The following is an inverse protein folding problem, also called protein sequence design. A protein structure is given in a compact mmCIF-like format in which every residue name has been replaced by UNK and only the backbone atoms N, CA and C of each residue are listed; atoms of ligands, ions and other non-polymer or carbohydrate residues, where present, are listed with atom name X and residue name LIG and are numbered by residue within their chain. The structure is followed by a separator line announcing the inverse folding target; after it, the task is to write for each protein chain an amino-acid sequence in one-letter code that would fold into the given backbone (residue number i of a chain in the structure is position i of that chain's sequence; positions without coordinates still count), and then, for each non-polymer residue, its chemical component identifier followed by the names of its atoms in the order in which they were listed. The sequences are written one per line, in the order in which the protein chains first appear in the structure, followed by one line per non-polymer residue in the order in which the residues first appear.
data_IF_067681761064
#
_entry.id   IF_067681761064
#
_cell.length_a   1.000
_cell.length_b   1.000
_cell.length_c   1.000
_cell.angle_alpha   90.00
_cell.angle_beta   90.00
_cell.angle_gamma   90.00
#
_symmetry.space_group_name_H-M   'P 1'
#
loop_
_entity.id
_entity.type
_entity.pdbx_description
1 polymer ?
#
# COMPACT_ATOMS: atom_id res chain seq x y z
N UNK A 1 47.81 6.62 -19.04
CA UNK A 1 46.62 6.38 -18.48
C UNK A 1 46.00 5.51 -17.49
N UNK A 2 45.95 5.46 -16.28
CA UNK A 2 46.01 4.26 -15.28
C UNK A 2 44.05 4.35 -14.92
N UNK A 3 44.00 3.28 -15.40
CA UNK A 3 42.37 2.96 -14.73
C UNK A 3 42.45 2.82 -13.19
N UNK A 4 41.63 3.49 -12.51
CA UNK A 4 41.09 3.49 -11.11
C UNK A 4 40.00 2.35 -10.91
N UNK A 5 40.31 1.18 -11.10
CA UNK A 5 39.82 -0.08 -10.46
C UNK A 5 39.25 0.41 -8.74
N UNK A 6 38.29 0.45 -9.15
CA UNK A 6 37.40 1.22 -7.39
C UNK A 6 36.93 -0.59 -6.99
N UNK A 7 37.83 -0.61 -5.97
CA UNK A 7 37.87 -2.19 -5.25
C UNK A 7 36.65 -2.37 -4.49
N UNK A 8 35.74 -3.37 -4.30
CA UNK A 8 34.70 -3.90 -3.72
C UNK A 8 34.75 -3.33 -2.14
N UNK A 9 36.24 -3.20 -1.47
CA UNK A 9 36.18 -2.65 -0.78
C UNK A 9 35.93 -1.52 -0.21
N UNK A 10 36.41 -0.51 -1.08
CA UNK A 10 36.02 1.06 -0.67
C UNK A 10 34.34 1.11 -0.95
N UNK A 11 33.54 0.44 -1.87
CA UNK A 11 32.36 0.30 -2.13
C UNK A 11 31.13 -0.10 -0.32
N UNK A 12 31.66 -1.30 0.02
CA UNK A 12 31.60 -1.59 1.46
C UNK A 12 31.63 -0.64 2.66
N UNK A 13 32.31 0.44 2.46
CA UNK A 13 32.63 1.50 3.37
C UNK A 13 32.16 3.02 3.35
N UNK A 14 31.43 3.01 2.51
CA UNK A 14 30.74 3.99 1.56
C UNK A 14 29.34 3.73 2.20
N UNK A 15 28.90 2.20 1.97
CA UNK A 15 27.69 1.79 2.72
C UNK A 15 27.07 1.52 4.30
N UNK A 16 28.12 1.57 4.84
CA UNK A 16 28.96 1.78 5.87
C UNK A 16 28.42 2.85 6.80
N UNK A 17 29.62 4.14 5.68
CA UNK A 17 29.15 5.32 6.60
C UNK A 17 28.04 6.17 6.05
N UNK A 18 27.09 5.57 5.08
CA UNK A 18 25.42 6.06 5.18
C UNK A 18 24.56 4.99 5.89
N UNK A 19 24.53 3.69 6.26
CA UNK A 19 24.03 3.59 7.01
C UNK A 19 24.38 3.91 8.81
N UNK A 20 25.40 4.46 9.49
CA UNK A 20 25.49 4.97 10.34
C UNK A 20 25.03 6.19 10.63
N UNK A 21 24.49 6.95 9.56
CA UNK A 21 23.87 8.07 9.86
C UNK A 21 22.48 8.38 9.88
N UNK A 22 21.86 6.86 9.30
CA UNK A 22 20.27 7.03 8.99
C UNK A 22 19.74 6.11 10.15
N UNK A 23 20.55 5.87 11.41
CA UNK A 23 19.49 5.00 11.94
C UNK A 23 18.85 5.73 13.17
N UNK A 24 19.18 7.25 13.62
CA UNK A 24 18.33 7.58 14.65
C UNK A 24 17.55 9.21 13.77
N UNK A 25 17.23 8.99 12.10
CA UNK A 25 16.31 9.46 12.09
C UNK A 25 14.70 9.00 11.39
N UNK A 26 14.75 7.61 11.43
CA UNK A 26 13.62 6.57 11.41
C UNK A 26 12.94 6.48 13.02
N UNK A 27 13.72 6.57 14.24
CA UNK A 27 13.46 6.13 15.33
C UNK A 27 12.03 7.27 16.40
N UNK A 28 11.99 8.28 15.17
CA UNK A 28 11.44 9.46 16.01
C UNK A 28 10.04 9.67 15.36
N UNK A 29 9.40 8.39 14.85
CA UNK A 29 7.94 8.81 14.40
C UNK A 29 7.22 7.87 15.21
N UNK A 30 7.61 7.80 16.11
CA UNK A 30 6.53 7.06 17.11
C UNK A 30 5.97 7.64 18.35
N UNK A 31 5.88 8.99 18.50
CA UNK A 31 4.94 9.31 19.37
C UNK A 31 3.49 8.55 19.60
N UNK A 32 3.71 8.13 21.03
CA UNK A 32 2.69 7.92 21.29
C UNK A 32 1.44 9.04 21.79
N UNK A 33 0.34 9.12 21.31
CA UNK A 33 -0.50 9.86 21.73
C UNK A 33 0.12 10.33 23.50
N UNK A 34 -0.19 11.57 23.93
CA UNK A 34 -0.02 11.92 25.36
C UNK A 34 -0.76 11.33 25.93
N UNK A 35 -0.88 10.17 26.60
CA UNK A 35 -1.67 10.22 27.76
C UNK A 35 -2.76 11.31 28.01
N UNK A 36 -4.27 11.13 27.56
CA UNK A 36 -5.61 12.23 27.49
C UNK A 36 -5.48 12.36 29.40
N UNK A 37 -4.44 13.27 30.38
CA UNK A 37 -5.08 13.49 31.34
C UNK A 37 -6.35 14.92 31.55
N UNK A 38 -7.16 14.22 31.89
CA UNK A 38 -8.47 15.38 32.05
C UNK A 38 -8.17 16.30 32.71
N UNK A 39 -7.84 17.60 31.33
CA UNK A 39 -7.37 18.62 31.76
C UNK A 39 -8.73 20.13 31.96
N UNK A 40 -8.89 20.65 32.87
CA UNK A 40 -10.61 21.21 32.96
C UNK A 40 -10.13 22.92 32.80
N UNK A 41 -9.00 23.10 32.09
CA UNK A 41 -8.50 24.53 31.58
C UNK A 41 -9.41 24.70 30.24
N UNK A 42 -10.02 25.54 30.43
CA UNK A 42 -10.66 25.97 28.70
C UNK A 42 -9.77 26.34 27.87
N UNK A 43 -8.90 27.01 27.81
CA UNK A 43 -7.61 27.38 27.40
C UNK A 43 -6.85 25.76 26.60
N UNK A 44 -6.61 24.77 27.45
CA UNK A 44 -6.04 24.18 26.96
C UNK A 44 -6.88 22.57 26.21
N UNK A 45 -8.42 22.56 26.78
CA UNK A 45 -9.38 22.04 25.81
C UNK A 45 -9.79 22.66 24.27
N UNK A 46 -9.35 23.80 24.19
CA UNK A 46 -9.66 24.29 22.77
C UNK A 46 -8.56 24.25 21.87
N UNK A 47 -7.10 24.03 22.71
CA UNK A 47 -5.89 24.15 22.03
C UNK A 47 -6.08 22.38 21.73
N UNK A 48 -6.19 21.09 22.35
CA UNK A 48 -6.22 20.02 22.53
C UNK A 48 -7.30 19.64 20.74
N UNK A 49 -8.33 20.46 21.16
CA UNK A 49 -9.30 20.35 20.23
C UNK A 49 -9.21 20.60 18.93
N UNK A 50 -8.31 22.08 18.86
CA UNK A 50 -8.09 22.61 17.25
C UNK A 50 -6.77 21.75 17.02
N UNK A 51 -6.21 21.21 17.89
CA UNK A 51 -5.07 20.26 17.14
C UNK A 51 -5.43 19.01 16.33
N UNK A 52 -6.40 18.23 17.32
CA UNK A 52 -7.06 17.26 16.85
C UNK A 52 -8.17 17.49 15.80
N UNK A 53 -8.70 18.48 15.20
CA UNK A 53 -9.46 19.02 14.04
C UNK A 53 -8.47 18.79 12.88
N UNK A 54 -6.94 19.46 13.68
CA UNK A 54 -6.14 19.99 12.60
C UNK A 54 -5.33 18.28 11.61
N UNK A 55 -5.55 17.65 12.81
CA UNK A 55 -4.57 16.41 12.56
C UNK A 55 -5.74 15.31 11.53
N UNK A 56 -7.09 15.49 12.00
CA UNK A 56 -7.81 14.84 11.31
C UNK A 56 -8.17 15.36 9.73
N UNK A 57 -7.74 16.40 9.72
CA UNK A 57 -8.31 17.08 8.02
C UNK A 57 -6.78 16.78 7.71
N UNK A 58 -5.47 16.87 7.98
CA UNK A 58 -4.37 16.16 7.73
C UNK A 58 -4.17 14.93 6.98
N UNK A 59 -4.84 13.72 8.37
CA UNK A 59 -4.74 12.12 7.43
C UNK A 59 -6.08 12.14 6.19
N UNK A 60 -7.18 12.91 6.62
CA UNK A 60 -8.14 13.16 5.19
C UNK A 60 -7.42 13.61 4.24
N UNK A 61 -6.68 14.72 3.91
CA UNK A 61 -6.01 15.18 2.95
C UNK A 61 -4.88 14.06 2.29
N UNK A 62 -4.49 13.27 3.05
CA UNK A 62 -3.22 11.92 2.64
C UNK A 62 -4.93 10.83 2.30
N UNK A 63 -5.50 10.75 2.74
CA UNK A 63 -6.74 9.69 2.13
C UNK A 63 -7.04 10.38 0.74
N UNK A 64 -7.46 11.51 0.62
CA UNK A 64 -7.41 11.99 -0.73
C UNK A 64 -6.62 12.43 -1.92
N UNK A 65 -5.20 12.08 -1.31
CA UNK A 65 -3.91 12.11 -2.54
C UNK A 65 -3.98 10.62 -2.73
N UNK A 66 -4.03 9.70 -1.97
CA UNK A 66 -3.96 8.46 -2.18
C UNK A 66 -4.59 7.81 -2.98
N UNK A 67 -6.03 8.27 -2.60
CA UNK A 67 -7.41 7.85 -4.00
C UNK A 67 -7.10 8.32 -5.28
N UNK A 68 -6.93 10.00 -5.43
CA UNK A 68 -6.34 10.19 -6.33
C UNK A 68 -5.53 9.48 -7.34
N UNK A 69 -4.12 9.90 -6.65
CA UNK A 69 -3.39 8.79 -7.67
C UNK A 69 -3.44 7.26 -7.62
N UNK A 70 -4.68 6.74 -6.87
CA UNK A 70 -4.55 5.35 -7.25
C UNK A 70 -5.85 5.21 -8.23
N UNK A 71 -6.76 6.22 -8.52
CA UNK A 71 -7.61 6.14 -9.27
C UNK A 71 -6.93 5.88 -11.17
N UNK A 72 -5.94 6.53 -11.07
CA UNK A 72 -4.93 6.48 -12.23
C UNK A 72 -4.35 5.20 -12.42
N UNK A 73 -3.60 4.81 -11.12
CA UNK A 73 -2.82 3.52 -11.61
C UNK A 73 -3.94 2.20 -11.95
N UNK A 74 -4.87 2.29 -11.12
CA UNK A 74 -6.03 1.31 -11.71
C UNK A 74 -6.54 1.57 -13.08
N UNK A 75 -7.13 2.87 -13.77
CA UNK A 75 -7.04 3.11 -15.21
C UNK A 75 -5.97 2.58 -16.11
N UNK A 76 -4.82 3.01 -15.99
CA UNK A 76 -3.82 2.39 -16.31
C UNK A 76 -3.20 0.81 -16.28
N UNK A 77 -3.92 0.25 -15.28
CA UNK A 77 -3.63 -0.91 -15.22
C UNK A 77 -4.76 -2.02 -15.94
N UNK A 78 -6.07 -1.29 -15.57
CA UNK A 78 -7.07 -2.24 -16.40
C UNK A 78 -7.16 -1.72 -17.85
N UNK A 79 -6.64 -1.00 -18.38
CA UNK A 79 -6.62 -0.73 -19.42
C UNK A 79 -5.12 -0.99 -20.22
N UNK A 80 -4.43 -1.90 -19.59
CA UNK A 80 -3.22 -2.49 -20.19
C UNK A 80 -4.13 -4.29 -20.24
N UNK A 81 -4.66 -4.63 -19.70
CA UNK A 81 -5.46 -5.75 -19.33
C UNK A 81 -6.24 -6.27 -20.19
N UNK A 82 -5.92 -7.37 -20.68
CA UNK A 82 -7.11 -8.25 -21.69
C UNK A 82 -8.32 -8.23 -21.66
N UNK A 83 -9.32 -7.90 -21.81
CA UNK A 83 -11.19 -7.73 -21.40
C UNK A 83 -11.35 -9.11 -20.77
N UNK A 84 -10.76 -10.43 -21.54
CA UNK A 84 -10.99 -11.24 -21.20
C UNK A 84 -10.97 -11.98 -19.54
N UNK A 85 -9.30 -11.66 -19.58
CA UNK A 85 -8.60 -11.69 -18.76
C UNK A 85 -9.54 -10.52 -17.15
N UNK A 86 -9.87 -9.02 -17.42
CA UNK A 86 -10.61 -8.40 -16.84
C UNK A 86 -11.56 -8.94 -16.35
N UNK A 87 -12.51 -9.37 -17.31
CA UNK A 87 -13.98 -9.75 -16.83
C UNK A 87 -13.88 -10.89 -15.89
N UNK A 88 -13.09 -12.00 -16.08
CA UNK A 88 -12.97 -12.87 -15.39
C UNK A 88 -12.38 -12.70 -14.04
N UNK A 89 -11.39 -12.05 -13.91
CA UNK A 89 -10.88 -11.44 -12.71
C UNK A 89 -11.77 -10.29 -11.85
N UNK A 90 -12.57 -9.48 -12.70
CA UNK A 90 -13.92 -9.00 -11.97
C UNK A 90 -14.86 -9.60 -11.64
N UNK A 91 -15.41 -10.49 -12.33
CA UNK A 91 -16.47 -11.82 -11.99
C UNK A 91 -16.32 -12.48 -10.82
N UNK A 92 -14.80 -12.84 -9.89
CA UNK A 92 -14.40 -13.18 -8.65
C UNK A 92 -14.28 -12.69 -7.57
N UNK A 93 -15.25 -11.27 -7.42
CA UNK A 93 -15.42 -10.68 -6.36
C UNK A 93 -14.03 -10.07 -5.39
N UNK A 94 -13.34 -9.49 -6.77
CA UNK A 94 -12.12 -9.40 -6.32
C UNK A 94 -12.00 -8.33 -5.23
N UNK A 95 -10.32 -8.52 -4.16
CA UNK A 95 -9.99 -7.08 -3.76
C UNK A 95 -9.17 -6.72 -4.40
N UNK A 96 -9.20 -5.21 -4.33
CA UNK A 96 -7.89 -4.63 -4.98
C UNK A 96 -7.25 -3.81 -4.29
N UNK A 97 -6.12 -3.83 -3.79
CA UNK A 97 -4.97 -3.19 -3.08
C UNK A 97 -3.93 -2.46 -3.80
N UNK A 98 -4.36 -0.86 -4.24
CA UNK A 98 -3.54 0.03 -4.63
C UNK A 98 -2.24 0.53 -4.08
N UNK A 99 -1.28 0.58 -4.25
CA UNK A 99 0.19 1.02 -3.75
C UNK A 99 0.14 1.92 -4.94
N UNK A 100 -0.24 3.31 -5.01
CA UNK A 100 0.43 4.12 -5.98
C UNK A 100 1.60 4.68 -6.25
N UNK A 101 1.93 4.61 -4.88
CA UNK A 101 3.61 4.75 -4.60
C UNK A 101 4.02 4.37 -3.69
N UNK A 102 5.50 3.30 -4.13
CA UNK A 102 6.03 2.72 -3.21
C UNK A 102 7.70 3.07 -3.35
N UNK A 103 8.19 3.60 -2.35
CA UNK A 103 9.68 3.60 -2.35
C UNK A 103 10.18 2.28 -2.08
N UNK A 104 10.72 2.16 -2.86
CA UNK A 104 11.92 0.96 -2.96
C UNK A 104 13.59 1.48 -2.91
N UNK A 105 14.58 0.99 -1.35
CA UNK A 105 15.64 1.54 -1.13
C UNK A 105 16.47 0.82 -1.00
N UNK A 106 17.71 0.41 -1.76
CA UNK A 106 18.27 -0.84 -1.64
C UNK A 106 19.69 -0.40 -2.13
N UNK A 107 21.12 -0.60 -1.34
CA UNK A 107 22.28 -1.39 -1.94
C UNK A 107 22.28 -2.54 -1.12
N UNK A 108 22.58 -3.40 -1.90
CA UNK A 108 22.62 -5.21 -1.86
C UNK A 108 21.90 -5.47 -0.62
N UNK A 109 21.14 -4.83 0.04
CA UNK A 109 19.83 -5.14 1.34
C UNK A 109 18.91 -3.27 1.19
N UNK A 110 18.23 -3.56 1.31
CA UNK A 110 16.78 -2.57 1.72
C UNK A 110 15.83 -2.60 1.81
N UNK A 111 15.23 -1.88 1.78
CA UNK A 111 12.88 -1.63 2.14
C UNK A 111 12.59 -1.51 1.32
N UNK A 112 11.27 -1.59 1.04
CA UNK A 112 10.37 -1.22 0.32
C UNK A 112 9.10 -0.81 1.53
N UNK A 113 8.51 0.41 1.05
CA UNK A 113 7.65 1.61 1.90
C UNK A 113 6.47 2.25 0.88
N UNK A 114 5.23 1.75 1.26
CA UNK A 114 4.46 3.15 0.51
C UNK A 114 2.96 2.43 1.38
N UNK A 115 2.24 3.48 1.31
CA UNK A 115 0.54 3.75 1.28
C UNK A 115 0.22 3.41 -0.15
N UNK A 116 -1.59 3.49 0.31
CA UNK A 116 -2.35 3.18 -0.58
C UNK A 116 -3.90 2.52 0.35
N UNK A 117 -4.91 1.87 -0.88
CA UNK A 117 -6.20 1.45 -0.06
C UNK A 117 -6.35 0.69 -0.67
N UNK A 118 -7.52 -0.44 -0.05
CA UNK A 118 -8.23 -1.56 -0.51
C UNK A 118 -9.42 -1.06 -1.08
N UNK A 119 -9.74 -2.02 -2.22
CA UNK A 119 -11.29 -1.99 -1.87
C UNK A 119 -11.56 -3.58 -2.51
N UNK A 120 -13.35 -3.76 -1.84
CA UNK A 120 -13.97 -5.23 -2.51
C UNK A 120 -15.01 -5.25 -2.82
N UNK A 121 -15.05 -6.08 -4.38
CA UNK A 121 -16.29 -5.94 -5.04
C UNK A 121 -17.25 -7.21 -3.94
N UNK A 122 -18.28 -6.22 -4.22
CA UNK A 122 -19.54 -7.33 -3.17
C UNK A 122 -20.87 -7.19 -4.96
N UNK A 123 -21.13 -8.54 -5.24
CA UNK A 123 -22.40 -8.72 -6.20
C UNK A 123 -21.38 -7.95 -6.99
N UNK A 124 -22.72 -8.21 -8.19
CA UNK A 124 -22.28 -8.16 -8.86
C UNK A 124 -21.72 -5.88 -9.92
N UNK A 125 -22.10 -5.05 -9.05
CA UNK A 125 -22.04 -3.67 -9.32
C UNK A 125 -22.04 -2.90 -8.05
N UNK A 126 -21.49 -3.46 -7.16
CA UNK A 126 -20.85 -2.90 -5.64
C UNK A 126 -19.82 -2.63 -5.35
N UNK A 127 -19.30 -1.65 -4.56
CA UNK A 127 -18.24 -2.04 -4.44
C UNK A 127 -17.77 -1.28 -2.95
N UNK A 128 -16.92 -2.21 -2.17
CA UNK A 128 -16.42 -0.96 -0.08
C UNK A 128 -16.25 0.12 -0.94
N UNK A 129 -16.22 0.84 0.54
CA UNK A 129 -15.58 1.73 0.70
C UNK A 129 -14.24 1.43 1.12
N UNK A 130 -13.04 2.31 0.74
CA UNK A 130 -11.85 2.63 0.90
C UNK A 130 -10.99 2.23 1.58
N UNK A 131 -10.35 1.39 2.53
CA UNK A 131 -9.81 1.03 3.35
C UNK A 131 -8.43 1.10 3.29
N UNK A 132 -7.70 2.16 3.99
CA UNK A 132 -6.43 2.53 4.14
C UNK A 132 -5.13 1.21 4.34
N UNK A 133 -4.41 1.53 3.88
CA UNK A 133 -3.42 0.47 4.14
C UNK A 133 -1.90 1.11 3.26
N UNK A 134 -0.75 0.30 4.04
CA UNK A 134 0.29 0.48 4.05
C UNK A 134 1.12 -0.58 4.38
N UNK A 135 2.32 -0.84 3.07
CA UNK A 135 3.28 -1.77 3.39
C UNK A 135 4.47 -1.68 3.35
N UNK A 136 5.11 -2.27 4.24
CA UNK A 136 6.67 -2.26 4.58
C UNK A 136 6.93 -4.01 4.28
N UNK A 137 8.42 -3.98 3.91
CA UNK A 137 9.27 -4.97 3.79
C UNK A 137 10.33 -5.14 3.49
N UNK A 138 11.56 -5.99 3.84
CA UNK A 138 12.56 -6.23 3.33
C UNK A 138 13.08 -6.26 1.62
N UNK A 139 13.78 -5.48 0.98
CA UNK A 139 14.31 -5.66 -0.52
C UNK A 139 15.41 -5.64 -0.75
N UNK A 140 15.68 -6.74 -1.45
CA UNK A 140 17.25 -7.22 -1.94
C UNK A 140 17.51 -6.84 -3.13
N UNK A 141 18.55 -5.91 -3.76
CA UNK A 141 18.82 -5.39 -5.20
C UNK A 141 19.99 -5.38 -5.06
N UNK A 142 20.64 -5.37 -6.76
CA UNK A 142 21.71 -4.65 -7.05
C UNK A 142 21.70 -3.01 -7.37
N UNK A 143 20.24 -2.78 -7.70
CA UNK A 143 19.83 -1.22 -7.56
C UNK A 143 20.43 -0.62 -6.92
N UNK A 144 21.43 0.97 -7.10
CA UNK A 144 22.07 1.91 -6.22
C UNK A 144 20.91 2.99 -6.00
N UNK A 145 20.20 3.26 -5.09
CA UNK A 145 19.82 4.02 -4.82
C UNK A 145 18.13 4.18 -4.44
N UNK A 146 16.89 5.02 -4.64
CA UNK A 146 16.05 4.79 -4.60
C UNK A 146 15.05 4.50 -5.60
N UNK A 147 13.97 3.87 -5.77
CA UNK A 147 12.88 3.64 -6.75
C UNK A 147 11.60 3.58 -7.04
N UNK A 148 11.13 4.45 -7.95
CA UNK A 148 9.61 4.73 -7.40
C UNK A 148 8.41 3.13 -7.89
N UNK A 149 7.63 2.50 -7.69
CA UNK A 149 7.03 1.63 -7.83
C UNK A 149 4.98 1.66 -8.08
N UNK A 150 4.36 1.74 -8.38
CA UNK A 150 2.81 1.60 -8.31
C UNK A 150 2.82 -0.23 -8.24
N UNK A 151 2.20 -0.16 -7.27
CA UNK A 151 1.24 -1.57 -7.38
C UNK A 151 0.34 -2.12 -6.86
N UNK A 152 -0.22 -3.05 -7.72
CA UNK A 152 -1.82 -3.52 -7.51
C UNK A 152 -1.53 -4.66 -7.20
N UNK A 153 -2.29 -5.09 -5.70
CA UNK A 153 -2.34 -6.70 -5.72
C UNK A 153 -3.85 -6.87 -6.05
N UNK A 154 -4.80 -7.85 -6.75
CA UNK A 154 -5.75 -8.43 -6.70
C UNK A 154 -6.13 -9.45 -6.10
N UNK A 155 -6.81 -9.50 -4.91
CA UNK A 155 -7.03 -10.79 -4.37
C UNK A 155 -7.98 -11.43 -4.95
N UNK A 156 -8.49 -12.68 -5.28
CA UNK A 156 -9.89 -13.08 -5.55
C UNK A 156 -10.62 -13.44 -4.14
N UNK A 157 -10.07 -13.67 -3.33
CA UNK A 157 -10.68 -14.17 -1.93
C UNK A 157 -10.64 -12.50 -0.80
N UNK A 158 -11.98 -12.43 -0.48
CA UNK A 158 -11.64 -11.10 0.57
C UNK A 158 -11.42 -11.75 1.53
N UNK A 159 -11.41 -13.27 1.96
CA UNK A 159 -11.02 -13.77 3.08
C UNK A 159 -9.17 -13.59 3.35
N UNK A 160 -8.79 -13.93 1.68
CA UNK A 160 -7.18 -13.61 1.78
C UNK A 160 -6.44 -12.09 1.97
N UNK A 161 -7.12 -11.32 1.52
CA UNK A 161 -7.27 -9.81 1.76
C UNK A 161 -7.45 -9.42 3.33
N UNK A 162 -8.56 -10.25 3.97
CA UNK A 162 -8.41 -9.74 4.91
C UNK A 162 -7.22 -9.70 6.44
N UNK A 163 -6.91 -11.39 5.90
CA UNK A 163 -5.54 -11.96 6.64
C UNK A 163 -4.27 -11.25 6.02
N UNK A 164 -4.06 -10.56 4.69
CA UNK A 164 -3.19 -10.01 4.43
C UNK A 164 -3.08 -8.58 5.27
N UNK A 165 -4.18 -7.83 5.16
CA UNK A 165 -3.78 -6.80 5.74
C UNK A 165 -4.01 -6.56 7.36
N UNK A 166 -4.44 -7.61 8.21
CA UNK A 166 -4.06 -8.01 9.20
C UNK A 166 -2.80 -8.82 9.64
N UNK A 167 -1.94 -8.98 8.45
CA UNK A 167 -0.49 -9.42 8.49
C UNK A 167 -0.33 -10.90 8.92
N UNK A 168 -1.19 -11.61 8.74
CA UNK A 168 -1.31 -13.15 9.03
C UNK A 168 -0.76 -13.90 8.11
N UNK A 169 -0.92 -13.28 6.86
CA UNK A 169 -0.14 -13.71 5.59
C UNK A 169 0.65 -12.43 5.40
N UNK A 170 1.74 -13.00 4.71
CA UNK A 170 3.33 -12.13 4.06
C UNK A 170 3.14 -12.50 2.56
N UNK A 171 3.31 -11.06 2.03
CA UNK A 171 3.87 -10.90 0.52
C UNK A 171 5.11 -11.94 0.24
N UNK A 172 5.07 -12.68 -1.08
CA UNK A 172 6.07 -13.85 -1.20
C UNK A 172 6.22 -15.01 -0.25
N UNK A 173 5.84 -14.71 1.33
CA UNK A 173 6.28 -15.93 2.38
C UNK A 173 5.14 -16.99 2.23
N UNK A 174 4.01 -16.67 2.68
CA UNK A 174 2.94 -17.47 2.56
C UNK A 174 1.84 -17.19 1.32
N UNK A 175 2.00 -16.45 0.29
CA UNK A 175 1.28 -16.23 -0.70
C UNK A 175 2.49 -16.34 -1.79
N UNK A 176 2.95 -17.21 -2.68
CA UNK A 176 4.00 -17.14 -3.85
C UNK A 176 3.26 -16.16 -4.71
N UNK A 177 4.42 -15.38 -5.10
CA UNK A 177 4.07 -13.86 -5.67
C UNK A 177 4.49 -14.61 -7.17
N UNK A 178 4.32 -14.86 -7.91
CA UNK A 178 5.05 -15.36 -8.95
C UNK A 178 5.31 -14.06 -9.99
N UNK A 179 6.63 -14.06 -10.24
CA UNK A 179 6.74 -12.66 -11.68
C UNK A 179 6.79 -13.31 -12.84
N UNK A 180 5.50 -12.67 -13.40
CA UNK A 180 4.82 -12.33 -14.72
C UNK A 180 6.17 -11.90 -15.50
N UNK A 181 6.18 -12.36 -16.76
CA UNK A 181 7.24 -11.26 -17.38
C UNK A 181 7.55 -9.53 -17.51
N UNK A 182 7.98 -9.00 -16.66
CA UNK A 182 7.88 -8.33 -16.29
C UNK A 182 7.52 -6.92 -17.55
N UNK A 183 6.66 -6.50 -17.86
CA UNK A 183 5.90 -5.42 -18.48
C UNK A 183 4.81 -6.61 -19.35
N UNK A 184 4.26 -6.14 -19.45
CA UNK A 184 2.96 -6.08 -20.28
C UNK A 184 1.75 -7.42 -19.88
N UNK A 185 2.04 -8.14 -19.20
CA UNK A 185 1.27 -9.16 -18.53
C UNK A 185 1.07 -10.00 -17.37
N UNK A 186 -0.50 -10.44 -16.77
CA UNK A 186 -0.78 -10.37 -15.40
C UNK A 186 0.03 -11.89 -14.84
N UNK A 187 0.44 -11.70 -13.98
CA UNK A 187 0.91 -12.28 -13.01
C UNK A 187 -0.13 -13.01 -11.77
N UNK A 188 0.13 -14.38 -11.35
CA UNK A 188 -0.53 -15.55 -11.10
C UNK A 188 0.35 -15.97 -9.68
N UNK A 189 0.01 -15.63 -8.62
CA UNK A 189 0.55 -16.08 -7.19
C UNK A 189 -0.43 -17.04 -6.81
N UNK A 190 0.64 -18.27 -5.91
CA UNK A 190 -0.49 -19.43 -4.86
C UNK A 190 -0.31 -19.21 -3.53
N UNK A 191 -1.18 -19.17 -3.11
CA UNK A 191 -1.06 -19.24 -1.38
C UNK A 191 -0.72 -20.65 -1.14
N UNK A 192 0.25 -20.72 0.19
CA UNK A 192 0.66 -21.95 0.92
C UNK A 192 -0.43 -22.71 1.79
N UNK A 193 -1.57 -22.32 1.99
CA UNK A 193 -2.12 -22.56 2.78
C UNK A 193 -4.09 -22.76 2.92
N UNK A 194 -4.29 -22.82 1.31
CA UNK A 194 -5.59 -22.39 0.75
C UNK A 194 -5.44 -22.34 -0.72
N UNK A 195 -5.83 -22.76 -1.34
CA UNK A 195 -6.56 -22.72 -3.15
C UNK A 195 -6.77 -21.13 -3.54
N UNK A 196 -5.95 -20.32 -2.70
CA UNK A 196 -6.34 -18.95 -3.22
C UNK A 196 -5.37 -18.67 -3.91
N UNK A 197 -5.95 -17.69 -5.40
CA UNK A 197 -5.48 -17.28 -6.39
C UNK A 197 -4.96 -15.52 -6.05
N UNK A 198 -3.63 -15.34 -6.06
CA UNK A 198 -3.80 -14.16 -5.42
C UNK A 198 -2.70 -13.37 -6.95
N UNK A 199 -3.40 -12.83 -7.62
CA UNK A 199 -3.05 -11.90 -8.38
C UNK A 199 -2.20 -10.72 -8.59
N UNK A 200 -1.12 -10.22 -8.64
CA UNK A 200 -0.45 -8.89 -9.02
C UNK A 200 -0.13 -8.02 -9.73
N UNK A 201 -0.07 -6.82 -10.07
CA UNK A 201 0.74 -6.07 -10.72
C UNK A 201 1.68 -5.15 -10.45
N UNK A 202 2.52 -5.06 -10.55
CA UNK A 202 3.38 -4.04 -10.42
C UNK A 202 4.41 -3.21 -11.81
N UNK A 203 4.58 -2.14 -11.37
CA UNK A 203 4.55 -0.82 -12.59
C UNK A 203 5.90 -0.37 -11.91
N UNK A 204 7.00 -0.41 -12.50
CA UNK A 204 8.48 0.41 -11.92
C UNK A 204 8.04 1.97 -12.82
N UNK A 205 8.17 2.76 -11.96
CA UNK A 205 8.61 4.45 -12.78
C UNK A 205 10.15 4.04 -12.73
N UNK A 206 10.65 3.62 -13.98
CA UNK A 206 12.19 3.60 -14.11
C UNK A 206 13.33 2.60 -14.40
N UNK A 207 14.16 2.69 -14.46
CA UNK A 207 15.25 1.70 -14.57
C UNK A 207 14.78 0.14 -13.58
N UNK A 208 14.10 -0.63 -14.36
CA UNK A 208 13.76 -1.87 -13.54
C UNK A 208 14.68 -3.58 -13.44
N UNK A 209 14.77 -3.42 -12.16
CA UNK A 209 15.78 -5.17 -12.05
C UNK A 209 14.69 -5.72 -10.79
N UNK A 210 13.85 -5.90 -11.06
CA UNK A 210 12.84 -7.06 -10.67
C UNK A 210 12.34 -6.44 -9.81
N UNK A 211 11.08 -7.14 -9.36
CA UNK A 211 10.62 -6.45 -7.73
C UNK A 211 10.60 -8.24 -6.69
N UNK A 212 11.20 -7.84 -5.55
CA UNK A 212 10.86 -8.92 -4.25
C UNK A 212 9.94 -7.79 -3.34
N UNK A 213 8.75 -8.37 -2.89
CA UNK A 213 8.32 -8.53 -2.17
C UNK A 213 8.29 -9.49 -0.86
N UNK A 214 9.06 -10.04 -1.02
CA UNK A 214 9.28 -11.41 -0.15
C UNK A 214 9.47 -10.96 1.36
N UNK A 215 8.20 -11.15 2.04
CA UNK A 215 8.11 -11.30 3.65
C UNK A 215 7.96 -9.85 3.98
N UNK A 216 7.19 -9.40 2.66
CA UNK A 216 6.58 -7.94 2.84
C UNK A 216 5.34 -7.41 3.68
N UNK A 217 4.89 -6.94 4.74
CA UNK A 217 4.11 -6.87 5.61
C UNK A 217 2.67 -5.89 5.06
N UNK A 218 1.45 -6.29 5.08
CA UNK A 218 0.42 -5.00 5.21
C UNK A 218 -0.19 -5.14 5.91
N UNK A 219 -0.67 -3.56 6.86
CA UNK A 219 -1.11 -3.62 7.58
C UNK A 219 -1.90 -2.33 7.52
N UNK A 220 -3.13 -1.75 8.33
CA UNK A 220 -3.83 -0.60 8.33
C UNK A 220 -2.91 0.30 8.58
N UNK A 221 -3.21 2.18 7.36
CA UNK A 221 -3.67 3.24 8.23
C UNK A 221 -4.44 3.71 9.09
N UNK A 222 -4.51 3.16 9.92
CA UNK A 222 -5.57 3.35 11.41
C UNK A 222 -5.85 5.07 11.37
N UNK A 223 -5.12 5.59 11.32
CA UNK A 223 -4.77 7.31 11.53
C UNK A 223 -6.25 7.77 10.18
N UNK A 224 -5.43 7.34 9.08
CA UNK A 224 -6.20 7.87 7.63
C UNK A 224 -7.17 7.39 7.59
N UNK A 225 -7.92 5.72 7.74
CA UNK A 225 -9.17 5.09 8.50
C UNK A 225 -9.68 6.01 9.56
N UNK A 226 -9.50 6.43 10.38
CA UNK A 226 -10.16 7.23 11.38
C UNK A 226 -10.74 8.59 10.58
N UNK A 227 -10.24 9.14 10.19
CA UNK A 227 -9.97 10.26 9.67
C UNK A 227 -10.65 10.58 8.27
N UNK A 228 -10.63 9.42 7.62
CA UNK A 228 -11.59 9.21 6.83
C UNK A 228 -13.26 8.96 6.84
N UNK A 229 -13.46 7.53 7.62
CA UNK A 229 -14.58 7.04 8.24
C UNK A 229 -15.25 7.95 9.36
N UNK A 230 -14.34 9.02 10.55
CA UNK A 230 -14.90 9.66 11.54
C UNK A 230 -15.26 9.15 12.56
N UNK A 231 -14.72 8.16 12.63
CA UNK A 231 -14.36 6.43 13.83
C UNK A 231 -13.50 5.91 13.34
N UNK A 232 -13.23 4.77 14.36
CA UNK A 232 -12.13 3.71 14.68
C UNK A 232 -12.55 2.39 13.41
N UNK A 233 -12.34 2.09 12.42
CA UNK A 233 -12.96 1.40 11.78
C UNK A 233 -11.49 -0.22 11.45
N UNK A 234 -12.42 -1.44 11.25
CA UNK A 234 -11.39 -2.11 10.81
C UNK A 234 -11.55 -2.96 9.17
N UNK A 235 -10.77 -3.49 9.23
CA UNK A 235 -11.23 -4.21 7.81
C UNK A 235 -11.91 -5.11 7.87
N UNK A 236 -12.75 -5.85 8.59
CA UNK A 236 -14.10 -6.29 8.65
C UNK A 236 -15.06 -5.44 8.51
N UNK A 237 -15.21 -4.63 9.35
CA UNK A 237 -16.07 -3.40 8.67
C UNK A 237 -16.42 -2.95 7.74
N UNK A 238 -15.05 -2.88 6.64
CA UNK A 238 -15.07 -2.40 5.11
C UNK A 238 -15.41 -3.60 4.54
N UNK A 239 -15.07 -4.66 4.46
CA UNK A 239 -15.43 -6.10 3.85
C UNK A 239 -16.71 -6.90 3.82
N UNK A 240 -17.09 -6.75 5.39
CA UNK A 240 -18.51 -7.07 5.62
C UNK A 240 -19.85 -5.57 5.57
N UNK A 241 -19.26 -4.50 4.60
CA UNK A 241 -20.00 -3.69 4.65
C UNK A 241 -20.84 -3.18 5.74
N UNK A 242 -20.64 -2.83 6.56
CA UNK A 242 -20.84 -2.24 8.03
C UNK A 242 -20.32 -1.09 8.35
N UNK A 243 -19.84 -0.18 7.56
CA UNK A 243 -19.36 1.01 7.87
C UNK A 243 -19.39 1.99 6.11
N UNK A 244 -19.65 3.15 6.49
CA UNK A 244 -19.82 4.28 5.27
C UNK A 244 -19.41 5.99 5.95
N UNK A 245 -18.38 6.04 4.90
CA UNK A 245 -17.96 7.47 5.56
C UNK A 245 -19.05 8.41 5.76
N UNK A 246 -18.69 9.54 6.65
CA UNK A 246 -19.94 10.38 7.11
C UNK A 246 -19.59 11.56 6.15
N UNK A 247 -18.73 11.69 5.48
CA UNK A 247 -18.38 12.57 4.75
C UNK A 247 -17.59 11.82 3.31
N UNK A 248 -18.09 11.16 2.70
CA UNK A 248 -17.40 10.81 1.55
C UNK A 248 -16.14 11.73 0.78
N UNK A 249 -15.52 11.19 0.50
CA UNK A 249 -14.26 12.01 -0.41
C UNK A 249 -14.95 12.17 -2.09
N UNK A 250 -14.91 13.02 -2.74
CA UNK A 250 -14.76 12.90 -3.99
C UNK A 250 -14.05 11.95 -5.12
N UNK A 251 -13.00 11.67 -4.82
CA UNK A 251 -11.58 10.76 -5.40
C UNK A 251 -12.49 9.53 -5.38
N UNK A 252 -13.04 9.34 -3.97
CA UNK A 252 -13.51 7.68 -3.64
C UNK A 252 -14.50 7.45 -5.38
N UNK A 253 -15.40 8.28 -5.90
CA UNK A 253 -16.07 8.33 -7.31
C UNK A 253 -15.30 7.88 -8.01
N UNK A 254 -13.94 8.29 -8.52
CA UNK A 254 -13.05 7.90 -9.37
C UNK A 254 -12.80 7.10 -9.22
N UNK A 255 -12.57 6.51 -8.31
CA UNK A 255 -11.87 5.06 -7.72
C UNK A 255 -12.72 4.08 -8.31
N UNK A 256 -14.14 4.15 -8.01
CA UNK A 256 -14.94 3.44 -8.45
C UNK A 256 -15.35 3.50 -9.80
N UNK A 257 -15.11 4.52 -10.26
CA UNK A 257 -15.35 4.68 -12.06
C UNK A 257 -14.29 4.02 -12.34
N UNK A 258 -12.97 4.09 -12.33
CA UNK A 258 -12.10 3.42 -13.44
C UNK A 258 -12.43 2.06 -13.11
N UNK A 259 -12.68 1.49 -11.77
CA UNK A 259 -13.31 -0.21 -11.73
C UNK A 259 -14.49 -0.51 -12.35
N UNK A 260 -15.07 0.56 -12.79
CA UNK A 260 -16.58 0.16 -13.71
C UNK A 260 -16.76 0.45 -14.86
N UNK A 261 -15.48 1.56 -15.50
CA UNK A 261 -15.44 1.78 -16.87
C UNK A 261 -15.02 0.35 -17.72
N UNK A 262 -14.53 -0.46 -17.01
CA UNK A 262 -13.83 -1.45 -17.72
C UNK A 262 -15.05 -3.10 -18.44
N UNK A 263 -16.53 -2.31 -18.64
CA UNK A 263 -17.07 -3.63 -18.91
C UNK A 263 -17.58 -3.25 -20.79
#
# INVERSE_FOLDING_TARGET
MREKVFSLKNLLLIALLFFGASCNFFASQGSNPPSFTEDSNPSIIRGSLRYEENYLQYERGRAKTLLDKGASTLEILLSSLDKRFTNKLLSSHPCFIVFPETTRVAVLIGGVFGEGFMLCKRGENAWSEPFFVKIRGASAGLTLGAEFTEIVLVLSNQGAAKRLVKGEIRLGSDLALAAGPLGREVGTGLGIKNLEKVYYYARAKGLFVGISLNGAKVSPLERVNTAYFQKPVTVEDVIDYNVVPLKPLKETARVLEALQSVK
#
